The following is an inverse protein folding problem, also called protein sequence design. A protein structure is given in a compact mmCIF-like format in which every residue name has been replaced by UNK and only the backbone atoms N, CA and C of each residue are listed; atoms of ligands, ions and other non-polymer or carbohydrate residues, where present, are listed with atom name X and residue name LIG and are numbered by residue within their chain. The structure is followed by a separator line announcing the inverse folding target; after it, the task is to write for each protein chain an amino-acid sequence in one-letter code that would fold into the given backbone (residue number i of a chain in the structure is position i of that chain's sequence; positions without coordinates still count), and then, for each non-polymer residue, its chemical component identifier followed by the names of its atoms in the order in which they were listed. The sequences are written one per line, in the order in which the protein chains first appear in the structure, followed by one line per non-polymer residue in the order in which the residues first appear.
data_IF_749381424911
#
_entry.id   IF_749381424911
#
_cell.length_a   1.000
_cell.length_b   1.000
_cell.length_c   1.000
_cell.angle_alpha   90.00
_cell.angle_beta   90.00
_cell.angle_gamma   90.00
#
_symmetry.space_group_name_H-M   'P 1'
#
loop_
_entity.id
_entity.type
_entity.pdbx_description
1 polymer ?
#
# COMPACT_ATOMS: atom_id res chain seq x y z
N UNK A 1 -5.20 37.55 -19.21
CA UNK A 1 -3.87 37.31 -18.11
C UNK A 1 -5.13 37.10 -16.59
N UNK A 2 -4.34 35.94 -16.36
CA UNK A 2 -5.21 35.08 -14.75
C UNK A 2 -4.60 35.15 -13.82
N UNK A 3 -4.03 36.10 -12.82
CA UNK A 3 -3.36 35.98 -12.14
C UNK A 3 -3.96 34.92 -10.52
N UNK A 4 -3.55 33.86 -10.40
CA UNK A 4 -4.17 32.68 -9.93
C UNK A 4 -3.10 32.71 -8.96
N UNK A 5 -3.72 33.76 -7.45
CA UNK A 5 -3.13 33.99 -6.19
C UNK A 5 -2.48 32.47 -5.58
N UNK A 6 -1.50 32.11 -5.51
CA UNK A 6 -0.77 31.22 -4.62
C UNK A 6 -1.44 31.17 -3.33
N UNK A 7 -2.02 29.32 -3.11
CA UNK A 7 -2.67 29.12 -1.71
C UNK A 7 -1.58 29.78 -0.31
N UNK A 8 -2.61 30.74 0.11
CA UNK A 8 -1.84 31.03 1.49
C UNK A 8 -1.69 29.98 2.43
N UNK A 9 -1.81 28.90 2.48
CA UNK A 9 -1.54 27.57 2.97
C UNK A 9 -0.66 26.97 3.12
N UNK A 10 0.30 27.20 1.52
CA UNK A 10 1.75 26.39 1.20
C UNK A 10 2.68 27.83 1.08
N UNK A 11 3.14 28.30 2.63
CA UNK A 11 4.54 29.53 2.06
C UNK A 11 5.58 29.03 1.12
N UNK A 12 5.47 29.97 0.02
CA UNK A 12 6.51 29.55 -0.78
C UNK A 12 8.42 30.11 0.26
N UNK A 13 9.06 29.37 -0.09
CA UNK A 13 10.31 29.77 0.18
C UNK A 13 11.36 29.49 -0.95
N UNK A 14 12.39 30.48 -1.47
CA UNK A 14 13.32 30.48 -1.82
C UNK A 14 14.56 29.88 -1.44
N UNK A 15 15.52 29.10 -1.97
CA UNK A 15 16.31 28.32 -1.75
C UNK A 15 17.19 27.44 -2.41
N UNK A 16 18.31 27.24 -2.55
CA UNK A 16 18.86 25.98 -3.05
C UNK A 16 18.25 24.83 -2.87
N UNK A 17 17.72 24.13 -3.95
CA UNK A 17 16.95 23.00 -3.63
C UNK A 17 18.10 21.81 -3.27
N UNK A 18 18.20 21.84 -2.13
CA UNK A 18 18.92 20.45 -1.68
C UNK A 18 18.07 18.83 -1.85
N UNK A 19 18.48 18.04 -2.68
CA UNK A 19 17.54 17.32 -3.17
C UNK A 19 17.89 16.01 -1.69
N UNK A 20 17.07 16.21 -0.92
CA UNK A 20 16.81 15.33 0.57
C UNK A 20 16.64 14.21 -0.08
N UNK A 21 17.73 13.04 0.16
CA UNK A 21 17.20 11.78 -0.55
C UNK A 21 16.02 10.98 -1.46
N UNK A 22 15.90 11.38 -2.71
CA UNK A 22 14.28 11.07 -3.13
C UNK A 22 13.70 9.89 -1.91
N UNK A 23 12.59 10.78 -1.67
CA UNK A 23 11.70 9.32 -1.70
C UNK A 23 11.45 8.15 -2.16
N UNK A 24 12.61 6.91 -2.26
CA UNK A 24 12.12 5.95 -3.04
C UNK A 24 11.80 5.12 -2.28
N UNK A 25 10.33 4.69 -2.33
CA UNK A 25 9.64 3.51 -1.39
C UNK A 25 10.70 2.59 -1.27
N UNK A 26 11.32 1.66 -0.54
CA UNK A 26 11.88 0.65 -0.49
C UNK A 26 11.19 -0.43 -0.66
N UNK A 27 10.43 -1.00 -1.59
CA UNK A 27 9.77 -2.46 -2.32
C UNK A 27 11.21 -2.99 -1.56
N UNK A 28 10.40 -3.37 -0.41
CA UNK A 28 10.83 -4.97 0.44
C UNK A 28 10.30 -5.96 -0.85
N UNK A 29 11.72 -6.46 -1.44
CA UNK A 29 11.38 -8.05 -2.05
C UNK A 29 10.49 -8.75 -1.03
N UNK A 30 9.45 -9.39 -1.37
CA UNK A 30 8.40 -10.21 -0.52
C UNK A 30 9.35 -11.44 -0.49
N UNK A 31 10.48 -11.95 0.65
CA UNK A 31 10.83 -12.99 0.67
C UNK A 31 10.46 -13.90 1.15
N UNK A 32 9.95 -14.82 0.37
CA UNK A 32 8.86 -16.02 0.71
C UNK A 32 9.82 -16.92 1.65
N UNK A 33 10.27 -16.84 2.50
CA UNK A 33 10.66 -17.92 3.58
C UNK A 33 9.78 -18.62 4.33
N UNK A 34 8.05 -18.26 4.37
CA UNK A 34 7.15 -18.71 4.74
C UNK A 34 6.01 -18.82 4.05
N UNK A 35 6.53 -19.23 2.76
CA UNK A 35 5.27 -19.84 1.69
C UNK A 35 5.82 -19.67 0.59
N UNK A 36 6.05 -21.64 0.05
CA UNK A 36 6.11 -22.13 -0.71
C UNK A 36 5.49 -22.38 -2.27
N UNK A 37 4.17 -21.65 -2.18
CA UNK A 37 3.39 -21.75 -3.37
C UNK A 37 2.68 -20.52 -3.55
N UNK A 38 2.54 -19.70 -4.52
CA UNK A 38 1.29 -18.28 -4.88
C UNK A 38 0.04 -18.62 -4.88
N UNK A 39 0.26 -20.14 -4.81
CA UNK A 39 -1.77 -20.85 -4.76
C UNK A 39 -1.99 -20.71 -3.54
N UNK A 40 -1.62 -20.33 -2.33
CA UNK A 40 -2.11 -20.58 -1.15
C UNK A 40 -2.14 -19.18 -0.31
N UNK A 41 -2.37 -17.58 -0.53
CA UNK A 41 -2.35 -16.70 -0.26
C UNK A 41 -3.41 -16.10 -1.24
N UNK A 42 -4.59 -15.95 -0.22
CA UNK A 42 -5.97 -14.97 -0.65
C UNK A 42 -6.25 -14.21 0.00
N UNK A 43 -6.79 -12.69 -0.52
CA UNK A 43 -7.35 -11.93 -0.17
C UNK A 43 -8.35 -12.18 0.74
N UNK A 44 -7.90 -11.55 2.29
CA UNK A 44 -8.83 -11.37 3.20
C UNK A 44 -10.65 -10.47 3.13
N UNK A 45 -10.73 -10.14 2.13
CA UNK A 45 -11.64 -9.31 1.82
C UNK A 45 -12.59 -10.15 0.75
N UNK A 46 -11.63 -10.17 -0.87
CA UNK A 46 -12.46 -10.89 -1.90
C UNK A 46 -12.50 -12.55 -2.48
N UNK A 47 -11.44 -12.51 -1.68
CA UNK A 47 -11.34 -14.31 -1.25
C UNK A 47 -10.66 -14.76 -2.27
N UNK A 48 -10.03 -13.97 -3.13
CA UNK A 48 -9.22 -14.51 -4.31
C UNK A 48 -7.70 -14.23 -4.38
N UNK A 49 -7.35 -14.86 -5.06
CA UNK A 49 -6.03 -15.19 -4.92
C UNK A 49 -5.08 -14.06 -5.17
N UNK A 50 -3.79 -13.87 -4.94
CA UNK A 50 -2.97 -12.78 -5.39
C UNK A 50 -2.71 -13.24 -6.84
N UNK A 51 -2.83 -12.35 -7.80
CA UNK A 51 -2.14 -12.32 -9.09
C UNK A 51 -0.52 -11.81 -8.87
N UNK A 52 0.54 -12.14 -9.84
CA UNK A 52 1.72 -11.57 -10.09
C UNK A 52 2.00 -9.86 -10.50
N UNK A 53 2.55 -9.50 -9.53
CA UNK A 53 2.99 -8.19 -9.59
C UNK A 53 1.80 -7.30 -9.04
N UNK A 54 0.56 -8.17 -8.16
CA UNK A 54 -0.31 -6.77 -7.37
C UNK A 54 0.60 -7.21 -5.86
N UNK A 55 0.14 -5.41 -5.80
CA UNK A 55 0.93 -5.30 -4.51
C UNK A 55 -0.36 -6.07 -3.31
N UNK A 56 0.37 -6.35 -2.20
CA UNK A 56 0.35 -7.01 -0.61
C UNK A 56 0.12 -5.83 -0.10
N UNK A 57 -1.39 -5.86 0.89
CA UNK A 57 -0.78 -4.94 1.78
C UNK A 57 -1.23 -5.91 3.40
N UNK A 58 -0.31 -5.94 3.94
CA UNK A 58 -0.29 -6.63 5.92
C UNK A 58 -0.95 -6.12 6.39
N UNK A 59 -1.96 -6.45 7.50
CA UNK A 59 -1.45 -5.06 8.79
C UNK A 59 -0.50 -4.91 9.56
N UNK A 60 0.22 -4.07 10.15
CA UNK A 60 0.68 -3.69 10.95
C UNK A 60 1.23 -4.43 12.70
N UNK A 61 -0.35 -4.77 12.55
CA UNK A 61 -0.43 -5.69 14.21
C UNK A 61 0.70 -6.82 13.68
N UNK A 62 1.70 -7.29 14.74
CA UNK A 62 2.58 -8.72 14.50
C UNK A 62 1.31 -9.39 15.03
N UNK A 63 0.22 -9.23 15.99
CA UNK A 63 -0.12 -10.69 16.07
C UNK A 63 -1.86 -10.64 14.81
N UNK A 64 -1.61 -9.81 13.45
CA UNK A 64 -2.70 -10.21 12.32
C UNK A 64 -2.04 -10.81 11.28
N UNK A 65 -2.56 -11.90 11.12
CA UNK A 65 -2.21 -12.20 9.63
C UNK A 65 -2.87 -12.03 8.73
N UNK A 66 -3.84 -10.55 8.48
CA UNK A 66 -4.33 -10.52 7.49
C UNK A 66 -3.87 -9.65 6.47
N UNK A 67 -4.12 -10.12 5.04
CA UNK A 67 -3.45 -10.09 3.76
C UNK A 67 -4.66 -9.53 3.21
N UNK A 68 -4.38 -8.71 2.14
CA UNK A 68 -5.48 -7.50 1.52
C UNK A 68 -5.14 -6.96 -0.24
N UNK A 69 -5.85 -7.22 -1.09
CA UNK A 69 -5.41 -6.44 -1.84
C UNK A 69 -5.45 -4.85 -1.96
N UNK A 70 -4.62 -4.25 -2.13
CA UNK A 70 -4.65 -2.51 -2.02
C UNK A 70 -5.86 -1.82 -2.77
N UNK A 71 -6.67 -2.17 -3.71
CA UNK A 71 -7.94 -1.70 -3.92
C UNK A 71 -8.97 -2.23 -2.67
N UNK A 72 -9.34 -3.20 -2.55
CA UNK A 72 -9.72 -4.16 -1.64
C UNK A 72 -9.77 -3.23 -0.39
N UNK A 73 -8.56 -2.84 0.10
CA UNK A 73 -8.49 -2.14 1.38
C UNK A 73 -9.10 -0.96 1.36
N UNK A 74 -8.76 -0.29 0.14
CA UNK A 74 -9.11 0.59 0.06
C UNK A 74 -10.81 0.86 -0.23
N UNK A 75 -11.20 0.45 -1.21
CA UNK A 75 -12.94 0.27 -0.48
C UNK A 75 -13.16 -0.02 0.25
N UNK A 76 -12.87 -0.66 1.29
CA UNK A 76 -13.60 -0.81 2.45
C UNK A 76 -13.26 0.40 3.64
N UNK A 77 -11.97 1.29 3.49
CA UNK A 77 -12.51 2.47 4.11
C UNK A 77 -12.63 3.34 3.73
N UNK A 78 -13.13 3.14 2.10
CA UNK A 78 -14.04 4.60 1.74
C UNK A 78 -15.46 3.97 1.86
N UNK A 79 -15.99 3.09 2.64
CA UNK A 79 -17.43 2.84 2.03
C UNK A 79 -18.35 3.90 2.50
N UNK A 80 -18.33 4.56 3.35
CA UNK A 80 -18.82 5.89 3.36
C UNK A 80 -18.42 7.33 2.99
N UNK A 81 -17.36 7.46 2.24
CA UNK A 81 -16.13 8.84 2.09
C UNK A 81 -16.80 9.23 0.50
N UNK A 82 -16.47 10.11 0.27
CA UNK A 82 -16.40 10.68 -1.01
C UNK A 82 -15.35 11.48 -1.47
N UNK A 83 -14.10 11.00 -0.58
CA UNK A 83 -12.78 10.81 -1.29
C UNK A 83 -12.81 9.57 -1.81
N UNK A 84 -11.54 10.02 -2.98
CA UNK A 84 -10.95 8.85 -3.97
C UNK A 84 -9.67 7.93 -3.13
N UNK A 85 -9.11 8.43 -2.07
CA UNK A 85 -8.12 8.15 -1.53
C UNK A 85 -8.49 8.31 0.30
N UNK A 86 -8.32 7.00 0.53
CA UNK A 86 -8.20 6.66 2.27
C UNK A 86 -6.85 7.23 2.68
N UNK A 87 -7.35 8.24 3.82
CA UNK A 87 -6.05 8.51 4.74
C UNK A 87 -6.11 7.41 5.97
N UNK A 88 -6.63 6.74 6.95
CA UNK A 88 -7.21 5.72 7.50
C UNK A 88 -8.41 5.15 7.00
N UNK A 89 -8.37 4.06 8.35
CA UNK A 89 -9.73 2.95 8.40
C UNK A 89 -9.48 1.88 9.80
N UNK A 90 -10.02 1.56 9.96
CA UNK A 90 -9.65 0.02 10.61
C UNK A 90 -9.88 -1.58 9.61
N UNK A 91 -8.60 -1.91 10.72
CA UNK A 91 -8.24 -3.45 9.83
C UNK A 91 -9.29 -4.09 9.95
N UNK A 92 -10.08 -5.23 8.70
CA UNK A 92 -11.50 -5.74 8.78
C UNK A 92 -11.04 -7.09 9.20
N UNK A 93 -10.09 -7.35 10.26
CA UNK A 93 -9.66 -8.55 11.06
C UNK A 93 -9.35 -8.29 12.08
N UNK A 94 -8.40 -7.08 12.67
CA UNK A 94 -8.14 -7.10 13.94
C UNK A 94 -9.01 -5.60 14.69
N UNK A 95 -9.75 -5.00 13.86
CA UNK A 95 -10.59 -4.10 14.31
C UNK A 95 -8.97 -2.85 14.61
N UNK A 96 -7.81 -2.81 14.47
CA UNK A 96 -6.77 -2.23 14.67
C UNK A 96 -7.09 -1.07 13.58
N UNK A 97 -6.95 0.64 14.16
CA UNK A 97 -6.81 1.95 13.24
C UNK A 97 -4.97 1.35 12.69
N UNK A 98 -5.63 2.01 11.24
CA UNK A 98 -4.58 1.86 10.51
C UNK A 98 -4.43 2.89 9.56
N UNK A 99 -3.07 3.96 9.27
CA UNK A 99 -3.08 4.26 8.23
C UNK A 99 -2.62 4.12 6.92
N UNK A 100 -3.29 4.24 6.00
CA UNK A 100 -3.17 4.03 4.83
C UNK A 100 -2.01 4.00 3.99
N UNK A 101 -1.31 5.50 4.11
CA UNK A 101 -0.30 6.04 3.32
C UNK A 101 0.78 4.86 4.33
N UNK A 102 1.06 4.88 5.54
CA UNK A 102 2.09 3.63 6.14
C UNK A 102 1.94 2.39 5.51
N UNK A 103 0.62 1.98 5.53
CA UNK A 103 0.47 0.59 4.76
C UNK A 103 1.12 0.49 3.40
N UNK A 104 0.74 1.42 2.64
CA UNK A 104 1.49 1.52 1.16
C UNK A 104 2.50 1.80 1.50
N UNK A 105 3.63 2.49 2.00
CA UNK A 105 5.09 2.54 2.27
C UNK A 105 5.63 1.07 2.38
N UNK A 106 4.67 -0.05 2.76
CA UNK A 106 5.40 -1.35 3.68
C UNK A 106 5.11 -2.43 3.14
N UNK A 107 4.40 -2.17 1.27
CA UNK A 107 3.26 -2.99 0.62
C UNK A 107 4.29 -3.96 0.04
N UNK A 108 4.04 -5.58 -0.04
CA UNK A 108 5.08 -6.55 -0.47
C UNK A 108 4.18 -7.30 -2.16
N UNK A 109 5.24 -7.79 -2.23
CA UNK A 109 4.61 -8.14 -4.18
C UNK A 109 4.75 -9.62 -4.18
N UNK A 110 3.86 -10.18 -4.98
CA UNK A 110 3.89 -11.74 -5.67
C UNK A 110 5.05 -11.12 -6.89
N UNK A 111 6.39 -12.00 -6.86
CA UNK A 111 7.21 -12.12 -7.86
C UNK A 111 6.84 -14.10 -8.40
N UNK A 112 6.28 -13.91 -9.01
CA UNK A 112 6.49 -15.40 -10.30
C UNK A 112 7.77 -15.65 -10.22
N UNK A 113 8.01 -17.18 -9.58
CA UNK A 113 9.73 -17.58 -10.64
C UNK A 113 9.50 -17.38 -12.17
N UNK A 114 10.21 -16.67 -12.80
CA UNK A 114 10.64 -17.18 -14.16
C UNK A 114 11.15 -18.61 -14.14
N UNK A 115 10.58 -19.78 -14.52
CA UNK A 115 11.28 -20.96 -14.71
C UNK A 115 11.70 -20.64 -16.15
N UNK A 116 12.96 -20.57 -16.15
CA UNK A 116 14.15 -20.78 -17.34
C UNK A 116 14.48 -22.21 -17.45
N UNK A 117 13.36 -23.25 -18.53
CA UNK A 117 13.17 -24.42 -18.92
C UNK A 117 14.30 -24.62 -20.11
N UNK A 118 15.59 -24.72 -19.69
CA UNK A 118 16.53 -25.28 -20.82
C UNK A 118 17.85 -23.71 -21.42
#
# INVERSE_FOLDING_TARGET
DANESIPLHMKMEHGPITATQSYVPSFQKFQPTLLNNQDEIRCYICAKYFENGVPIIICNNTNCKMTVHIYCLAKFMLHNSEHILPTHGSCPSCSQYLHFGELISKQLYVFGKKIFLK
#
